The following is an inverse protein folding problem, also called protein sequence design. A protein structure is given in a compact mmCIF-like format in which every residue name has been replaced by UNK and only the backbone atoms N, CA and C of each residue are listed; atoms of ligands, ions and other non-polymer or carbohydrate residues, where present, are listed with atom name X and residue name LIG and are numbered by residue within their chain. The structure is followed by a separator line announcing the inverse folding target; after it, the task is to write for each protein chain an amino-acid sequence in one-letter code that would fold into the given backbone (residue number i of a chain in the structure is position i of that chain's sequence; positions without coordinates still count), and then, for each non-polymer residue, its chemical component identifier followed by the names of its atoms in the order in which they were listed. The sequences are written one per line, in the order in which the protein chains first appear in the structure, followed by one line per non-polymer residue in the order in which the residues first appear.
data_IF_318826731336
#
_entry.id   IF_318826731336
#
_cell.length_a   1.000
_cell.length_b   1.000
_cell.length_c   1.000
_cell.angle_alpha   90.00
_cell.angle_beta   90.00
_cell.angle_gamma   90.00
#
_symmetry.space_group_name_H-M   'P 1'
#
loop_
_entity.id
_entity.type
_entity.pdbx_description
1 polymer ?
#
# COMPACT_ATOMS: atom_id res chain seq x y z
N UNK A 1 -10.86 -11.75 -9.04
CA UNK A 1 -9.69 -12.07 -8.59
C UNK A 1 -8.73 -11.38 -9.94
N UNK A 2 -7.14 -10.92 -9.16
CA UNK A 2 -6.21 -10.29 -9.57
C UNK A 2 -5.16 -10.93 -10.09
N UNK A 3 -4.29 -10.78 -10.96
CA UNK A 3 -3.00 -10.55 -11.12
C UNK A 3 -1.98 -9.49 -10.94
N UNK A 4 -1.49 -9.86 -9.84
CA UNK A 4 -0.08 -8.96 -9.79
C UNK A 4 0.91 -9.24 -10.52
N UNK A 5 1.36 -8.42 -11.33
CA UNK A 5 2.77 -8.18 -12.28
C UNK A 5 3.81 -7.69 -11.60
N UNK A 6 4.90 -8.12 -11.36
CA UNK A 6 5.91 -7.39 -11.31
C UNK A 6 7.31 -7.64 -12.14
N UNK A 7 8.76 -7.50 -12.20
CA UNK A 7 9.27 -8.20 -13.07
C UNK A 7 9.75 -9.58 -12.83
N UNK A 8 9.49 -9.99 -11.50
CA UNK A 8 9.82 -11.68 -11.26
C UNK A 8 8.50 -12.52 -11.79
N UNK A 9 7.60 -12.13 -11.71
CA UNK A 9 6.53 -12.68 -12.70
C UNK A 9 4.47 -12.38 -12.63
N UNK A 10 4.11 -13.06 -12.54
CA UNK A 10 2.78 -13.08 -12.12
C UNK A 10 2.07 -13.80 -11.29
N UNK A 11 1.16 -12.78 -10.00
CA UNK A 11 1.04 -14.00 -9.16
C UNK A 11 -0.73 -13.79 -8.81
N UNK A 12 -1.44 -14.82 -9.38
CA UNK A 12 -3.11 -15.08 -8.88
C UNK A 12 -3.20 -15.18 -7.82
N UNK A 13 -3.89 -13.88 -7.21
CA UNK A 13 -4.91 -13.26 -5.86
C UNK A 13 -6.10 -13.29 -5.93
N UNK A 14 -6.57 -12.56 -4.77
CA UNK A 14 -7.77 -12.15 -4.39
C UNK A 14 -7.71 -10.44 -4.83
N UNK A 15 -9.14 -9.69 -5.14
CA UNK A 15 -9.01 -8.58 -5.50
C UNK A 15 -8.68 -7.62 -4.41
N UNK A 16 -9.39 -7.89 -3.23
CA UNK A 16 -9.25 -6.97 -1.99
C UNK A 16 -7.68 -7.08 -1.42
N UNK A 17 -7.33 -8.68 -1.73
CA UNK A 17 -6.10 -8.83 -1.52
C UNK A 17 -4.52 -7.73 -2.36
N UNK A 18 -5.05 -8.03 -4.18
CA UNK A 18 -4.32 -7.06 -4.61
C UNK A 18 -3.93 -5.90 -4.58
N UNK A 19 -5.21 -5.38 -4.64
CA UNK A 19 -5.59 -3.67 -3.69
C UNK A 19 -4.39 -3.24 -2.91
N UNK A 20 -4.99 -3.94 -1.78
CA UNK A 20 -4.33 -3.84 -0.37
C UNK A 20 -2.98 -3.83 -1.05
N UNK A 21 -2.16 -4.89 -1.81
CA UNK A 21 -0.38 -4.63 -1.73
C UNK A 21 -0.35 -3.29 -2.45
N UNK A 22 -1.31 -3.01 -3.17
CA UNK A 22 -1.05 -1.83 -4.36
C UNK A 22 -1.14 -0.74 -3.72
N UNK A 23 -2.26 -0.28 -2.57
CA UNK A 23 -1.84 0.84 -2.23
C UNK A 23 -0.91 0.97 -1.09
N UNK A 24 -0.84 -0.22 -0.15
CA UNK A 24 0.27 -0.15 0.76
C UNK A 24 1.90 0.24 -0.78
N UNK A 25 2.01 -0.14 -1.60
CA UNK A 25 2.92 0.34 -2.52
C UNK A 25 3.20 1.68 -2.85
N UNK A 26 1.87 2.16 -3.28
CA UNK A 26 1.79 3.59 -3.44
C UNK A 26 1.99 4.58 -2.27
N UNK A 27 1.94 4.22 -1.36
CA UNK A 27 2.12 5.01 0.01
C UNK A 27 3.51 4.73 -0.15
N UNK A 28 4.48 3.99 0.00
CA UNK A 28 5.89 3.61 0.28
C UNK A 28 6.21 4.67 -1.06
N UNK A 29 5.94 4.61 -2.48
CA UNK A 29 6.80 4.80 -3.27
C UNK A 29 6.31 6.57 -3.12
N UNK A 30 5.27 7.13 -2.40
CA UNK A 30 4.99 8.46 -2.53
C UNK A 30 6.63 8.97 -1.22
N UNK A 31 6.95 8.59 -0.66
CA UNK A 31 7.72 8.00 0.29
C UNK A 31 9.45 8.12 -0.32
N UNK A 32 9.41 7.48 -1.47
CA UNK A 32 10.60 7.40 -1.97
C UNK A 32 11.12 5.87 -1.48
N UNK A 33 10.33 5.08 -0.60
CA UNK A 33 10.88 3.95 -0.39
C UNK A 33 10.45 3.09 -0.48
N UNK A 34 10.89 1.70 -0.22
CA UNK A 34 10.58 0.22 -0.09
C UNK A 34 9.96 -0.97 0.52
N UNK A 35 9.99 -1.78 0.45
CA UNK A 35 9.11 -2.77 0.92
C UNK A 35 9.37 -4.31 0.27
N UNK A 36 9.49 -5.52 1.50
CA UNK A 36 9.46 -6.95 0.51
C UNK A 36 8.19 -7.17 1.35
N UNK A 37 7.33 -7.58 0.73
CA UNK A 37 6.08 -8.22 1.56
C UNK A 37 5.67 -9.27 1.01
N UNK A 38 5.44 -10.12 1.69
CA UNK A 38 4.67 -12.01 1.64
C UNK A 38 3.03 -12.11 1.39
N UNK A 39 2.83 -12.43 -0.08
CA UNK A 39 1.88 -12.19 -0.58
C UNK A 39 1.04 -13.80 -0.68
N UNK A 40 0.09 -14.51 -0.44
CA UNK A 40 -0.40 -15.86 -0.85
C UNK A 40 -0.75 -15.17 -2.45
N UNK A 41 -0.53 -16.22 -2.92
CA UNK A 41 -1.06 -16.68 -4.49
C UNK A 41 -1.48 -18.13 -4.71
N UNK A 42 -2.23 -18.04 -5.85
CA UNK A 42 -3.04 -19.48 -6.50
C UNK A 42 -2.27 -19.86 -7.47
N UNK A 43 -1.96 -20.81 -7.61
CA UNK A 43 -0.87 -21.73 -8.22
C UNK A 43 -1.71 -22.32 -9.23
N UNK A 44 -1.52 -22.35 -10.59
CA UNK A 44 -1.66 -23.15 -11.90
C UNK A 44 -2.20 -24.69 -11.58
N UNK A 45 -1.82 -25.50 -10.13
CA UNK A 45 -2.55 -26.60 -9.71
C UNK A 45 -3.37 -26.57 -8.83
N UNK A 46 -4.19 -25.11 -8.74
CA UNK A 46 -5.21 -24.59 -7.52
C UNK A 46 -4.21 -24.45 -6.12
N UNK A 47 -3.26 -25.06 -5.47
CA UNK A 47 -2.75 -24.86 -4.10
C UNK A 47 -2.12 -23.55 -4.27
N UNK A 48 -2.39 -22.87 -2.95
CA UNK A 48 -2.12 -21.89 -2.68
C UNK A 48 -0.44 -21.41 -2.13
N UNK A 49 0.30 -20.90 -2.63
CA UNK A 49 1.90 -20.82 -2.01
C UNK A 49 1.72 -19.21 -1.98
N UNK A 50 3.06 -18.84 -1.28
CA UNK A 50 3.64 -17.41 -0.51
C UNK A 50 4.43 -16.83 -2.08
N UNK A 51 4.61 -15.65 -2.41
CA UNK A 51 5.26 -14.90 -3.01
C UNK A 51 6.04 -13.82 -2.29
N UNK A 52 7.21 -13.63 -2.04
CA UNK A 52 8.11 -12.16 -1.48
C UNK A 52 8.59 -11.73 -2.48
N UNK A 53 7.35 -10.08 -2.57
CA UNK A 53 8.19 -9.47 -3.69
C UNK A 53 8.05 -7.64 -3.26
N UNK A 54 9.12 -7.19 -4.10
CA UNK A 54 9.43 -5.81 -3.23
C UNK A 54 8.40 -4.89 -3.90
N UNK A 55 7.51 -4.01 -3.24
CA UNK A 55 6.82 -2.80 -4.02
C UNK A 55 7.15 -2.03 -3.24
N UNK A 56 6.83 -0.90 -3.60
CA UNK A 56 6.99 0.73 -3.65
C UNK A 56 8.07 1.76 -4.51
N UNK A 57 8.75 2.33 -4.46
CA UNK A 57 9.44 3.17 -5.37
C UNK A 57 10.57 2.62 -6.60
N UNK A 58 9.93 2.49 -7.79
CA UNK A 58 10.71 2.42 -8.86
C UNK A 58 10.50 0.29 -8.76
N UNK A 59 9.82 -0.57 -8.11
CA UNK A 59 9.51 -1.56 -7.82
C UNK A 59 8.50 -2.03 -9.24
N UNK A 60 8.09 -1.14 -9.86
CA UNK A 60 6.96 -2.03 -11.01
C UNK A 60 6.33 -2.74 -10.80
N UNK A 61 5.59 -2.74 -10.08
CA UNK A 61 4.00 -3.73 -9.82
C UNK A 61 3.05 -2.89 -9.96
N UNK A 62 1.94 -4.08 -10.87
CA UNK A 62 0.78 -3.43 -11.65
C UNK A 62 -0.45 -4.81 -11.18
N UNK A 63 -1.72 -4.20 -11.37
CA UNK A 63 -2.81 -5.62 -11.23
C UNK A 63 -3.76 -5.39 -12.75
N UNK A 64 -3.92 -7.01 -13.21
CA UNK A 64 -4.92 -6.32 -14.02
C UNK A 64 -6.08 -7.39 -13.47
N UNK A 65 -7.24 -7.27 -13.94
CA UNK A 65 -8.02 -8.61 -13.39
C UNK A 65 -8.58 -9.31 -14.33
N UNK A 66 -8.17 -10.63 -13.74
CA UNK A 66 -8.72 -11.35 -14.52
C UNK A 66 -10.63 -11.89 -14.50
N UNK A 67 -10.81 -11.75 -15.81
CA UNK A 67 -12.60 -11.95 -15.79
C UNK A 67 -12.61 -13.72 -15.56
N UNK A 68 -13.85 -14.16 -14.86
CA UNK A 68 -13.52 -15.06 -14.53
C UNK A 68 -13.76 -16.03 -15.36
N UNK A 69 -12.82 -16.86 -15.74
CA UNK A 69 -12.71 -18.38 -16.97
C UNK A 69 -12.59 -19.31 -16.03
N UNK A 70 -13.70 -20.10 -17.00
CA UNK A 70 -14.21 -21.65 -16.30
C UNK A 70 -13.01 -22.30 -15.96
N UNK A 71 -12.03 -21.97 -15.68
CA UNK A 71 -10.49 -22.81 -15.37
C UNK A 71 -10.08 -22.16 -14.36
N UNK A 72 -10.27 -20.74 -13.60
CA UNK A 72 -10.12 -20.00 -12.96
C UNK A 72 -10.83 -20.39 -11.78
N UNK A 73 -10.04 -21.21 -10.89
CA UNK A 73 -11.25 -21.85 -9.75
C UNK A 73 -11.79 -21.52 -9.03
N UNK A 74 -13.29 -21.34 -9.02
CA UNK A 74 -14.47 -20.44 -8.78
C UNK A 74 -14.28 -19.47 -7.34
N UNK A 75 -14.04 -20.06 -6.47
CA UNK A 75 -13.41 -19.06 -5.17
C UNK A 75 -12.09 -18.57 -5.09
N UNK A 76 -12.82 -17.23 -4.85
CA UNK A 76 -11.54 -16.01 -4.56
C UNK A 76 -10.94 -16.40 -3.93
N UNK A 77 -9.19 -16.31 -3.78
CA UNK A 77 -8.33 -16.60 -2.50
C UNK A 77 -8.23 -15.23 -1.77
N UNK A 78 -9.20 -15.01 -0.85
CA UNK A 78 -9.38 -14.62 0.42
C UNK A 78 -8.66 -14.89 1.48
N UNK A 79 -7.58 -13.78 1.76
CA UNK A 79 -6.91 -13.76 3.19
C UNK A 79 -6.50 -12.33 4.45
N UNK A 80 -7.73 -12.67 4.77
CA UNK A 80 -8.11 -10.95 5.73
C UNK A 80 -7.20 -10.84 6.47
N UNK A 81 -5.95 -11.31 6.87
CA UNK A 81 -5.08 -11.09 7.74
C UNK A 81 -3.73 -10.20 6.80
N UNK A 82 -3.17 -10.73 6.02
CA UNK A 82 -2.24 -10.38 4.99
C UNK A 82 -3.11 -9.11 4.65
N UNK A 83 -4.94 -8.59 4.14
CA UNK A 83 -5.01 -8.25 3.32
C UNK A 83 -5.44 -6.47 4.18
N UNK A 84 -5.82 -6.75 5.98
CA UNK A 84 -5.70 -6.18 6.69
C UNK A 84 -4.26 -5.04 6.66
N UNK A 85 -3.22 -6.32 7.35
CA UNK A 85 -1.96 -6.03 7.39
C UNK A 85 -1.04 -5.00 6.63
N UNK A 86 -1.47 -4.78 4.99
CA UNK A 86 -1.43 -4.14 3.85
C UNK A 86 -1.80 -2.56 4.01
N UNK A 87 -3.12 -2.48 4.41
CA UNK A 87 -3.44 -1.70 4.50
C UNK A 87 -3.17 -0.74 5.82
N UNK A 88 -2.81 -1.51 7.05
CA UNK A 88 -2.66 -1.12 8.53
C UNK A 88 -0.83 -0.78 8.24
N UNK A 89 0.22 -0.81 7.44
CA UNK A 89 0.90 -0.60 6.96
C UNK A 89 0.51 0.48 5.74
N UNK A 90 0.25 0.77 4.81
CA UNK A 90 -0.16 2.03 4.30
C UNK A 90 -0.31 2.98 4.92
N UNK A 91 -1.80 2.89 5.76
CA UNK A 91 -2.29 3.89 6.90
C UNK A 91 -1.07 4.40 7.85
N UNK A 92 -0.40 3.53 8.49
CA UNK A 92 1.24 4.07 9.10
C UNK A 92 2.42 4.98 8.78
N UNK A 93 2.11 4.59 6.97
CA UNK A 93 3.12 5.45 6.82
C UNK A 93 2.85 6.92 6.27
N UNK A 94 1.15 7.23 5.81
CA UNK A 94 0.48 8.59 5.79
C UNK A 94 0.54 9.20 6.98
N UNK A 95 0.49 8.44 8.55
CA UNK A 95 0.34 9.28 9.44
C UNK A 95 1.49 9.96 9.93
N UNK A 96 2.60 9.19 9.76
CA UNK A 96 4.37 9.67 9.28
C UNK A 96 4.49 10.75 9.19
N UNK A 97 4.14 10.90 7.80
CA UNK A 97 3.46 12.62 7.09
C UNK A 97 3.17 13.38 7.59
N UNK A 98 1.76 12.86 8.12
CA UNK A 98 0.89 14.05 8.90
C UNK A 98 1.31 14.65 9.99
N UNK A 99 2.03 13.89 11.16
CA UNK A 99 2.60 14.15 11.88
C UNK A 99 4.12 15.35 11.77
N UNK A 100 5.03 15.61 10.58
CA UNK A 100 5.63 16.72 10.43
C UNK A 100 5.84 17.93 10.81
N UNK A 101 3.88 18.41 10.50
CA UNK A 101 3.86 19.51 11.80
C UNK A 101 3.37 19.14 13.13
N UNK A 102 4.03 18.89 14.56
CA UNK A 102 3.73 18.61 15.25
C UNK A 102 2.39 19.68 15.81
N UNK A 103 1.15 19.53 16.11
CA UNK A 103 0.25 20.61 16.36
C UNK A 103 1.07 21.63 17.69
N UNK A 104 1.49 21.13 18.22
CA UNK A 104 2.13 21.79 19.53
C UNK A 104 3.57 22.61 18.67
N UNK A 105 3.89 22.59 18.26
CA UNK A 105 5.19 23.16 16.86
C UNK A 105 4.28 24.36 16.11
N UNK A 106 3.27 23.78 15.40
CA UNK A 106 2.38 24.81 14.52
C UNK A 106 1.57 26.34 15.76
N UNK A 107 1.24 25.19 17.06
CA UNK A 107 1.32 26.88 17.69
C UNK A 107 1.77 27.85 18.17
N UNK A 108 3.05 26.99 18.22
CA UNK A 108 4.31 27.90 18.47
C UNK A 108 4.97 29.09 17.38
N UNK A 109 4.67 28.60 16.38
CA UNK A 109 5.08 29.47 14.91
C UNK A 109 3.81 31.01 14.65
N UNK A 110 2.69 30.48 15.51
CA UNK A 110 1.46 31.47 15.11
C UNK A 110 1.14 32.33 16.16
N UNK A 111 2.25 32.79 17.19
CA UNK A 111 2.13 34.11 17.67
C UNK A 111 2.56 35.14 17.27
N UNK A 112 1.62 35.60 16.25
CA UNK A 112 1.76 36.78 15.20
C UNK A 112 1.77 37.89 16.16
N UNK A 113 1.73 38.38 17.38
CA UNK A 113 1.72 39.08 18.22
C UNK A 113 2.79 40.34 17.65
N UNK A 114 1.92 41.38 16.74
CA UNK A 114 2.09 42.30 16.05
C UNK A 114 1.87 43.74 17.09
N UNK A 115 2.18 44.32 17.77
CA UNK A 115 2.60 45.37 18.61
C UNK A 115 2.16 46.64 17.55
N UNK A 116 1.18 46.95 17.05
CA UNK A 116 0.69 47.83 16.58
C UNK A 116 0.98 49.27 17.18
N UNK A 117 1.25 49.50 18.26
CA UNK A 117 1.41 50.25 18.66
C UNK A 117 2.20 51.36 18.86
N UNK A 118 3.63 50.97 18.47
CA UNK A 118 4.90 52.21 17.94
C UNK A 118 5.45 52.18 16.98
N UNK A 119 4.52 53.48 16.53
CA UNK A 119 5.47 54.15 15.23
C UNK A 119 4.78 55.79 16.19
N UNK A 120 6.30 56.49 15.74
CA UNK A 120 6.32 57.83 16.09
C UNK A 120 6.09 58.67 14.75
#
# INVERSE_FOLDING_TARGET
MKLLINRLGSYLTGDDLADAVLNYGLALARQRRLDLVDVPYRRNDGSIARVRMTVGWRSDTSSVELASSREAHDDELVEPDTTLAMYDKASSIDEARSTVFSVTEATTQLDWDVDLTQQP
#
